data_IF_609660112887
#
_entry.id   IF_609660112887
#
_cell.length_a   1.000
_cell.length_b   1.000
_cell.length_c   1.000
_cell.angle_alpha   90.00
_cell.angle_beta   90.00
_cell.angle_gamma   90.00
#
_symmetry.space_group_name_H-M   'P 1'
#
loop_
_entity.id
_entity.type
_entity.pdbx_description
1 polymer ?
2 water ?
#
# COMPACT_ATOMS: atom_id res chain seq x y z
N UNK A 4 -6.90 -1.12 27.71
CA UNK A 4 -5.43 -0.94 27.96
C UNK A 4 -4.60 -1.60 26.87
N UNK A 5 -5.00 -2.81 26.42
CA UNK A 5 -4.22 -3.46 25.36
C UNK A 5 -4.63 -2.83 24.02
N UNK A 6 -4.18 -3.41 22.91
CA UNK A 6 -4.51 -2.87 21.60
C UNK A 6 -6.00 -3.01 21.29
N UNK A 7 -6.67 -1.86 21.17
CA UNK A 7 -8.10 -1.84 20.86
C UNK A 7 -8.35 -1.04 19.59
N UNK A 8 -8.49 -1.74 18.47
CA UNK A 8 -8.72 -1.07 17.20
C UNK A 8 -10.06 -1.36 16.57
N UNK A 9 -10.21 -0.96 15.31
CA UNK A 9 -11.46 -1.17 14.59
C UNK A 9 -11.22 -1.16 13.08
N UNK A 10 -12.07 -1.87 12.35
CA UNK A 10 -11.95 -1.95 10.90
C UNK A 10 -12.35 -0.62 10.25
N UNK A 11 -11.73 -0.34 9.10
CA UNK A 11 -12.01 0.86 8.33
C UNK A 11 -12.54 0.34 7.00
N UNK A 12 -13.63 0.92 6.53
CA UNK A 12 -14.26 0.47 5.29
C UNK A 12 -13.99 1.34 4.08
N UNK A 13 -13.33 2.48 4.28
CA UNK A 13 -13.01 3.35 3.16
C UNK A 13 -11.55 3.19 2.75
N UNK A 14 -11.33 2.41 1.70
CA UNK A 14 -10.00 2.15 1.22
C UNK A 14 -9.64 3.11 0.10
N UNK A 15 -8.36 3.50 0.01
CA UNK A 15 -7.93 4.42 -1.06
C UNK A 15 -8.22 3.77 -2.40
N UNK A 16 -8.59 4.56 -3.40
CA UNK A 16 -8.89 3.99 -4.70
C UNK A 16 -7.64 3.98 -5.58
N UNK A 17 -6.63 4.76 -5.20
CA UNK A 17 -5.39 4.83 -5.97
C UNK A 17 -4.22 5.19 -5.08
N UNK A 18 -3.09 4.51 -5.29
CA UNK A 18 -1.85 4.76 -4.55
C UNK A 18 -0.75 5.01 -5.59
N UNK A 19 -0.13 6.18 -5.54
CA UNK A 19 0.95 6.54 -6.46
C UNK A 19 2.29 6.54 -5.73
N UNK A 20 3.31 5.91 -6.30
CA UNK A 20 4.61 5.93 -5.66
C UNK A 20 5.11 7.37 -5.78
N UNK A 21 5.39 8.01 -4.64
CA UNK A 21 5.88 9.39 -4.63
C UNK A 21 7.39 9.36 -4.55
N UNK A 22 7.88 8.42 -3.76
CA UNK A 22 9.30 8.21 -3.56
C UNK A 22 9.49 6.70 -3.58
N UNK A 23 10.69 6.24 -3.29
CA UNK A 23 10.92 4.81 -3.28
C UNK A 23 10.04 4.14 -2.21
N UNK A 24 9.96 4.76 -1.03
CA UNK A 24 9.19 4.19 0.07
C UNK A 24 8.07 5.07 0.61
N UNK A 25 7.39 5.78 -0.28
CA UNK A 25 6.28 6.65 0.11
C UNK A 25 5.24 6.66 -1.00
N UNK A 26 3.99 6.39 -0.63
CA UNK A 26 2.88 6.39 -1.58
C UNK A 26 1.87 7.45 -1.15
N UNK A 27 1.14 7.99 -2.12
CA UNK A 27 0.11 8.99 -1.82
C UNK A 27 -1.17 8.53 -2.51
N UNK A 28 -2.32 8.74 -1.86
CA UNK A 28 -3.61 8.37 -2.45
C UNK A 28 -4.33 9.60 -3.03
N UNK A 29 -5.57 9.43 -3.50
CA UNK A 29 -6.34 10.54 -4.08
C UNK A 29 -6.68 11.68 -3.12
N UNK A 30 -6.58 11.44 -1.82
CA UNK A 30 -6.88 12.45 -0.82
C UNK A 30 -5.60 13.14 -0.36
N UNK A 31 -4.51 12.84 -1.07
CA UNK A 31 -3.19 13.37 -0.75
C UNK A 31 -2.73 12.88 0.61
N UNK A 32 -3.11 11.64 0.94
CA UNK A 32 -2.70 11.02 2.18
C UNK A 32 -1.49 10.14 1.89
N UNK A 33 -0.46 10.27 2.72
CA UNK A 33 0.76 9.49 2.56
C UNK A 33 0.67 8.14 3.29
N UNK A 34 1.10 7.08 2.61
CA UNK A 34 1.10 5.73 3.15
C UNK A 34 2.54 5.23 3.10
N UNK A 35 3.07 4.77 4.22
CA UNK A 35 4.45 4.29 4.22
C UNK A 35 4.60 2.77 4.32
N UNK A 36 5.21 2.14 3.30
CA UNK A 36 5.39 0.68 3.38
C UNK A 36 6.45 0.46 4.45
N UNK A 37 6.08 -0.18 5.55
CA UNK A 37 7.02 -0.41 6.64
C UNK A 37 7.64 -1.78 6.63
N UNK A 38 6.86 -2.78 6.26
CA UNK A 38 7.36 -4.14 6.25
C UNK A 38 6.97 -4.91 5.00
N UNK A 39 7.88 -5.74 4.52
CA UNK A 39 7.59 -6.58 3.37
C UNK A 39 7.92 -7.97 3.86
N UNK A 40 6.95 -8.86 3.77
CA UNK A 40 7.14 -10.22 4.25
C UNK A 40 7.06 -11.19 3.09
N UNK A 41 8.02 -12.11 3.02
CA UNK A 41 8.04 -13.07 1.93
C UNK A 41 7.62 -14.48 2.37
N UNK A 42 6.46 -14.89 1.88
CA UNK A 42 5.87 -16.19 2.18
C UNK A 42 6.11 -17.22 1.07
N UNK A 43 6.64 -18.38 1.44
CA UNK A 43 6.92 -19.45 0.48
C UNK A 43 7.74 -18.92 -0.69
N UNK A 44 8.68 -18.03 -0.40
CA UNK A 44 9.54 -17.41 -1.39
C UNK A 44 8.82 -16.97 -2.66
N UNK A 45 7.51 -16.75 -2.57
CA UNK A 45 6.75 -16.31 -3.73
C UNK A 45 5.80 -15.16 -3.41
N UNK A 46 4.95 -15.37 -2.41
CA UNK A 46 3.96 -14.38 -2.03
C UNK A 46 4.47 -13.21 -1.18
N UNK A 47 4.18 -11.99 -1.64
CA UNK A 47 4.58 -10.78 -0.93
C UNK A 47 3.42 -10.22 -0.09
N UNK A 48 3.75 -9.73 1.10
CA UNK A 48 2.78 -9.12 2.00
C UNK A 48 3.41 -7.82 2.45
N UNK A 49 2.81 -6.70 2.06
CA UNK A 49 3.35 -5.40 2.43
C UNK A 49 2.41 -4.64 3.35
N UNK A 50 2.97 -4.11 4.43
CA UNK A 50 2.22 -3.34 5.41
C UNK A 50 2.44 -1.85 5.19
N UNK A 51 1.36 -1.12 4.93
CA UNK A 51 1.44 0.30 4.72
C UNK A 51 0.78 1.01 5.88
N UNK A 52 1.41 2.08 6.35
CA UNK A 52 0.88 2.83 7.46
C UNK A 52 0.78 4.30 7.10
N UNK A 53 -0.34 4.91 7.48
CA UNK A 53 -0.58 6.33 7.22
C UNK A 53 0.29 7.21 8.10
N UNK A 54 0.93 8.20 7.49
CA UNK A 54 1.79 9.09 8.24
C UNK A 54 1.87 10.44 7.58
N UNK A 55 1.85 11.49 8.39
CA UNK A 55 1.94 12.84 7.88
C UNK A 55 3.41 13.16 7.72
N UNK A 56 3.90 13.08 6.49
CA UNK A 56 5.30 13.37 6.23
C UNK A 56 5.43 14.63 5.38
N UNK A 57 6.63 15.20 5.36
CA UNK A 57 6.91 16.40 4.58
C UNK A 57 7.36 15.96 3.20
N UNK A 58 6.58 16.32 2.18
CA UNK A 58 6.91 15.94 0.82
C UNK A 58 7.05 17.12 -0.12
N UNK A 59 7.98 16.98 -1.06
CA UNK A 59 8.20 18.04 -2.02
C UNK A 59 7.68 17.66 -3.39
N UNK A 60 8.61 17.42 -4.31
CA UNK A 60 8.28 17.07 -5.68
C UNK A 60 8.29 15.55 -5.86
N UNK A 61 7.32 15.00 -6.62
CA UNK A 61 7.32 13.54 -6.80
C UNK A 61 8.51 13.09 -7.65
N UNK A 62 8.91 11.84 -7.48
CA UNK A 62 10.03 11.30 -8.24
C UNK A 62 9.47 10.57 -9.45
N UNK A 63 10.33 10.37 -10.44
CA UNK A 63 9.95 9.67 -11.65
C UNK A 63 10.28 8.20 -11.47
N UNK A 64 9.63 7.33 -12.25
CA UNK A 64 9.88 5.89 -12.16
C UNK A 64 11.36 5.56 -12.30
N UNK A 65 12.09 6.42 -13.00
CA UNK A 65 13.52 6.21 -13.21
C UNK A 65 14.32 6.51 -11.96
N UNK A 66 14.07 7.67 -11.35
CA UNK A 66 14.78 8.04 -10.14
C UNK A 66 14.47 7.04 -9.04
N UNK A 67 13.24 6.53 -9.02
CA UNK A 67 12.84 5.56 -8.01
C UNK A 67 13.67 4.29 -8.14
N UNK A 68 13.86 3.80 -9.36
CA UNK A 68 14.67 2.61 -9.56
C UNK A 68 14.01 1.26 -9.30
N UNK A 69 14.77 0.15 -9.38
CA UNK A 69 14.27 -1.21 -9.15
C UNK A 69 13.64 -1.40 -7.79
N UNK A 70 12.53 -2.13 -7.76
CA UNK A 70 11.85 -2.36 -6.51
C UNK A 70 10.96 -3.61 -6.56
N UNK A 71 10.48 -4.01 -5.39
CA UNK A 71 9.60 -5.16 -5.23
C UNK A 71 8.18 -4.58 -5.24
N UNK A 72 8.09 -3.27 -5.01
CA UNK A 72 6.82 -2.55 -4.95
C UNK A 72 6.46 -1.83 -6.25
N UNK A 73 5.16 -1.82 -6.60
CA UNK A 73 4.72 -1.17 -7.84
C UNK A 73 4.72 0.36 -7.83
N UNK A 74 4.82 0.93 -9.02
CA UNK A 74 4.81 2.37 -9.20
C UNK A 74 3.41 2.88 -8.85
N UNK A 75 2.42 2.00 -8.91
CA UNK A 75 1.05 2.38 -8.62
C UNK A 75 0.12 1.20 -8.35
N UNK A 76 -0.88 1.42 -7.50
CA UNK A 76 -1.88 0.40 -7.17
C UNK A 76 -3.21 1.03 -7.50
N UNK A 77 -4.13 0.26 -8.07
CA UNK A 77 -5.45 0.79 -8.44
C UNK A 77 -6.55 -0.14 -7.93
N UNK A 78 -7.54 0.41 -7.22
CA UNK A 78 -8.64 -0.40 -6.69
C UNK A 78 -9.62 -0.80 -7.79
N UNK A 79 -9.84 -2.11 -7.93
CA UNK A 79 -10.74 -2.65 -8.93
C UNK A 79 -12.15 -2.86 -8.38
N UNK A 80 -13.14 -3.05 -9.27
CA UNK A 80 -14.54 -3.25 -8.84
C UNK A 80 -14.77 -4.40 -7.87
N UNK A 81 -13.91 -5.42 -7.94
CA UNK A 81 -14.03 -6.58 -7.08
C UNK A 81 -13.34 -6.41 -5.73
N UNK A 82 -12.85 -5.21 -5.45
CA UNK A 82 -12.19 -4.97 -4.18
C UNK A 82 -10.69 -5.27 -4.09
N UNK A 83 -10.11 -5.80 -5.16
CA UNK A 83 -8.68 -6.09 -5.16
C UNK A 83 -7.94 -4.95 -5.86
N UNK A 84 -6.64 -4.83 -5.62
CA UNK A 84 -5.84 -3.77 -6.23
C UNK A 84 -5.01 -4.33 -7.36
N UNK A 85 -4.96 -3.60 -8.47
CA UNK A 85 -4.15 -4.00 -9.61
C UNK A 85 -2.88 -3.19 -9.56
N UNK A 86 -1.75 -3.88 -9.66
CA UNK A 86 -0.45 -3.23 -9.62
C UNK A 86 -0.05 -2.82 -11.03
N UNK A 87 0.78 -1.79 -11.15
CA UNK A 87 1.21 -1.34 -12.48
C UNK A 87 2.08 -2.39 -13.18
N UNK A 88 2.46 -3.44 -12.45
CA UNK A 88 3.27 -4.51 -13.03
C UNK A 88 2.31 -5.59 -13.55
N UNK A 89 1.03 -5.25 -13.53
CA UNK A 89 -0.05 -6.12 -13.99
C UNK A 89 -0.50 -7.22 -13.05
N UNK A 90 0.06 -7.25 -11.85
CA UNK A 90 -0.31 -8.25 -10.86
C UNK A 90 -1.51 -7.79 -10.04
N UNK A 91 -2.17 -8.72 -9.35
CA UNK A 91 -3.33 -8.40 -8.51
C UNK A 91 -3.01 -8.66 -7.04
N UNK A 92 -3.44 -7.75 -6.17
CA UNK A 92 -3.18 -7.88 -4.73
C UNK A 92 -4.47 -7.88 -3.92
N UNK A 93 -4.52 -8.73 -2.91
CA UNK A 93 -5.70 -8.81 -2.06
C UNK A 93 -5.51 -7.93 -0.82
N UNK A 94 -6.56 -7.22 -0.43
CA UNK A 94 -6.50 -6.37 0.76
C UNK A 94 -6.78 -7.30 1.93
N UNK A 95 -5.74 -7.67 2.67
CA UNK A 95 -5.94 -8.57 3.80
C UNK A 95 -6.70 -7.90 4.94
N UNK A 96 -6.39 -6.63 5.20
CA UNK A 96 -7.10 -5.87 6.23
C UNK A 96 -6.77 -4.39 6.16
N UNK A 97 -7.66 -3.58 6.73
CA UNK A 97 -7.51 -2.12 6.78
C UNK A 97 -8.11 -1.74 8.13
N UNK A 98 -7.25 -1.40 9.08
CA UNK A 98 -7.72 -1.05 10.41
C UNK A 98 -7.12 0.23 10.98
N UNK A 99 -7.63 0.62 12.14
CA UNK A 99 -7.17 1.81 12.83
C UNK A 99 -6.95 1.45 14.29
N UNK A 100 -5.76 1.72 14.80
CA UNK A 100 -5.44 1.42 16.19
C UNK A 100 -4.88 2.66 16.87
N UNK A 101 -5.66 3.20 17.81
CA UNK A 101 -5.28 4.40 18.53
C UNK A 101 -4.78 5.41 17.52
N UNK A 102 -5.59 5.64 16.50
CA UNK A 102 -5.24 6.60 15.46
C UNK A 102 -4.45 6.01 14.32
N UNK A 103 -3.55 5.08 14.63
CA UNK A 103 -2.72 4.44 13.61
C UNK A 103 -3.56 3.62 12.63
N UNK A 104 -3.55 4.06 11.38
CA UNK A 104 -4.29 3.40 10.31
C UNK A 104 -3.33 2.54 9.49
N UNK A 105 -3.56 1.23 9.48
CA UNK A 105 -2.70 0.30 8.75
C UNK A 105 -3.50 -0.42 7.69
N UNK A 106 -2.84 -0.79 6.60
CA UNK A 106 -3.46 -1.53 5.51
C UNK A 106 -2.48 -2.63 5.15
N UNK A 107 -2.95 -3.86 4.96
CA UNK A 107 -2.07 -4.96 4.59
C UNK A 107 -2.51 -5.53 3.25
N UNK A 108 -1.61 -5.48 2.28
CA UNK A 108 -1.85 -5.96 0.93
C UNK A 108 -1.03 -7.23 0.70
N UNK A 109 -1.64 -8.23 0.08
CA UNK A 109 -0.95 -9.47 -0.18
C UNK A 109 -1.07 -9.83 -1.65
N UNK A 110 0.06 -10.13 -2.29
CA UNK A 110 0.10 -10.47 -3.71
C UNK A 110 -0.56 -11.80 -4.05
N UNK A 111 -1.35 -11.80 -5.13
CA UNK A 111 -2.05 -13.00 -5.61
C UNK A 111 -1.49 -13.46 -6.96
N UNK A 112 -1.48 -14.79 -7.21
CA UNK A 112 -0.98 -15.39 -8.45
C UNK A 112 -2.05 -15.73 -9.50
N UNK A 113 -2.82 -14.74 -9.94
CA UNK A 113 -3.86 -14.97 -10.95
C UNK A 113 -3.51 -14.25 -12.26
N UNK A 114 -4.45 -13.45 -12.76
CA UNK A 114 -4.23 -12.70 -13.99
C UNK A 114 -4.69 -11.26 -13.79
#
# INVERSE_FOLDING_TARGET
MAECPTLGEAVTDHPDRLWAWEKFVYLDEKQHAWLPLTIEIKDRLQLRVLLRREDVVLGRPMTPTQIGPSLLPIMWQLYPDGRYRSSDSSFWRLVYHIKIDGVEDMLLELLPDD
#
